data_IF_469700117082
#
_entry.id   IF_469700117082
#
_cell.length_a   1.000
_cell.length_b   1.000
_cell.length_c   1.000
_cell.angle_alpha   90.00
_cell.angle_beta   90.00
_cell.angle_gamma   90.00
#
_symmetry.space_group_name_H-M   'P 1'
#
loop_
_entity.id
_entity.type
_entity.pdbx_description
1 polymer ?
#
# COMPACT_ATOMS: atom_id res chain seq x y z
N UNK A 1 -17.04 30.67 29.65
CA UNK A 1 -14.98 30.51 29.25
C UNK A 1 -14.89 29.29 28.51
N UNK A 2 -14.74 28.68 27.30
CA UNK A 2 -15.33 27.74 26.54
C UNK A 2 -13.55 27.65 26.52
N UNK A 3 -13.45 26.48 26.34
CA UNK A 3 -12.16 25.61 26.52
C UNK A 3 -11.10 26.10 25.15
N UNK A 4 -10.17 26.66 24.97
CA UNK A 4 -9.39 26.96 23.99
C UNK A 4 -9.51 26.37 22.73
N UNK A 5 -9.57 24.31 23.10
CA UNK A 5 -9.78 23.24 22.35
C UNK A 5 -10.99 23.39 21.59
N UNK A 6 -12.32 24.03 22.28
CA UNK A 6 -13.37 24.01 21.76
C UNK A 6 -13.84 25.17 21.08
N UNK A 7 -13.20 26.25 20.91
CA UNK A 7 -12.84 27.42 19.88
C UNK A 7 -12.39 27.01 18.61
N UNK A 8 -11.27 26.29 18.55
CA UNK A 8 -10.39 25.99 17.62
C UNK A 8 -11.27 24.44 16.98
N UNK A 9 -12.32 23.92 17.43
CA UNK A 9 -13.08 23.01 16.50
C UNK A 9 -14.55 23.62 15.79
N UNK A 10 -14.97 24.71 16.40
CA UNK A 10 -15.76 25.35 15.92
C UNK A 10 -15.35 26.09 14.37
N UNK A 11 -13.83 26.42 14.77
CA UNK A 11 -13.18 27.10 13.43
C UNK A 11 -13.39 26.12 12.18
N UNK A 12 -12.92 25.14 12.59
CA UNK A 12 -12.70 23.70 11.64
C UNK A 12 -14.09 23.37 10.93
N UNK A 13 -15.02 23.54 11.71
CA UNK A 13 -16.24 23.14 11.23
C UNK A 13 -16.74 24.75 10.44
N UNK A 14 -16.79 25.54 11.17
CA UNK A 14 -17.39 26.77 10.34
C UNK A 14 -16.59 26.59 8.65
N UNK A 15 -15.36 26.40 8.73
CA UNK A 15 -14.55 26.75 7.24
C UNK A 15 -14.68 25.47 6.37
N UNK A 16 -15.70 24.45 6.54
CA UNK A 16 -15.52 23.03 5.76
C UNK A 16 -14.11 22.41 5.99
N UNK A 17 -13.52 22.62 7.21
CA UNK A 17 -11.94 21.34 6.62
C UNK A 17 -12.36 20.07 7.83
N UNK A 18 -12.27 19.41 6.55
CA UNK A 18 -12.15 18.00 7.22
C UNK A 18 -11.11 17.78 7.99
N UNK A 19 -11.53 17.84 9.45
CA UNK A 19 -10.75 17.07 10.25
C UNK A 19 -10.43 16.08 9.90
N UNK A 20 -9.37 15.09 9.13
CA UNK A 20 -8.72 13.96 9.18
C UNK A 20 -8.10 13.35 10.17
N UNK A 21 -8.77 12.66 11.03
CA UNK A 21 -8.57 11.79 12.18
C UNK A 21 -7.81 10.56 11.54
N UNK A 22 -7.39 10.38 12.33
CA UNK A 22 -6.01 9.02 11.77
C UNK A 22 -6.58 7.65 11.46
N UNK A 23 -6.04 7.22 10.14
CA UNK A 23 -7.23 6.15 9.93
C UNK A 23 -7.31 5.10 11.00
N UNK A 24 -8.31 5.11 11.24
CA UNK A 24 -8.57 3.67 12.22
C UNK A 24 -8.59 2.58 11.87
N UNK A 25 -7.83 1.51 12.05
CA UNK A 25 -7.52 0.30 11.86
C UNK A 25 -8.57 -0.69 12.03
N UNK A 26 -8.96 -1.01 10.87
CA UNK A 26 -9.88 -1.92 10.98
C UNK A 26 -9.71 -3.04 10.49
N UNK A 27 -8.80 -3.74 9.91
CA UNK A 27 -8.20 -4.71 9.58
C UNK A 27 -6.63 -5.12 9.40
N UNK A 28 -6.18 -6.22 9.96
CA UNK A 28 -4.57 -6.91 9.90
C UNK A 28 -4.76 -8.06 9.33
N UNK A 29 -4.02 -8.25 8.67
CA UNK A 29 -3.89 -9.25 7.57
C UNK A 29 -2.64 -9.69 7.72
N UNK A 30 -2.13 -10.69 8.57
CA UNK A 30 -0.82 -11.35 8.37
C UNK A 30 -0.19 -12.22 7.08
N UNK A 31 0.48 -12.30 6.52
CA UNK A 31 0.94 -12.85 5.29
C UNK A 31 2.22 -14.35 6.39
N UNK A 32 1.61 -15.43 6.36
CA UNK A 32 2.54 -16.18 7.22
C UNK A 32 3.26 -17.08 6.68
N UNK A 33 3.14 -17.69 5.21
CA UNK A 33 3.46 -18.26 4.31
C UNK A 33 4.82 -17.58 3.82
N UNK A 34 6.22 -17.89 4.11
CA UNK A 34 7.47 -17.82 3.32
C UNK A 34 7.51 -17.77 2.36
N UNK A 35 7.01 -18.85 1.02
CA UNK A 35 6.37 -18.67 -0.13
C UNK A 35 6.13 -17.93 -0.50
N UNK A 36 5.43 -16.86 0.42
CA UNK A 36 4.01 -15.90 -0.74
C UNK A 36 4.67 -15.17 0.43
N UNK A 37 5.77 -14.51 1.27
CA UNK A 37 6.42 -13.14 1.04
C UNK A 37 7.66 -13.24 0.30
N UNK A 38 8.21 -14.29 0.02
CA UNK A 38 9.70 -14.17 -0.66
C UNK A 38 9.46 -14.26 -2.56
N UNK A 39 8.63 -12.95 -3.16
CA UNK A 39 8.75 -13.35 -4.59
C UNK A 39 9.18 -12.78 -5.52
N UNK A 40 10.23 -12.80 -6.32
CA UNK A 40 10.91 -12.11 -7.65
C UNK A 40 9.76 -11.86 -8.30
N UNK A 41 9.45 -10.10 -8.42
CA UNK A 41 8.48 -9.56 -8.93
C UNK A 41 8.81 -8.53 -9.60
N UNK A 42 8.69 -8.24 -10.95
CA UNK A 42 8.82 -7.10 -12.12
C UNK A 42 8.49 -5.78 -11.50
N UNK A 43 9.09 -4.94 -11.38
CA UNK A 43 8.30 -3.49 -11.35
C UNK A 43 7.46 -2.92 -12.64
N UNK A 44 6.55 -2.67 -12.91
CA UNK A 44 5.98 -2.02 -13.50
C UNK A 44 6.96 -0.61 -14.15
N UNK A 45 6.71 -0.36 -15.24
CA UNK A 45 7.35 1.14 -15.86
C UNK A 45 7.41 2.54 -14.67
N UNK A 46 6.48 2.61 -13.93
CA UNK A 46 6.41 3.32 -12.65
C UNK A 46 6.96 3.05 -11.22
N UNK A 47 7.75 1.93 -11.63
CA UNK A 47 8.41 1.18 -10.05
C UNK A 47 7.50 0.61 -9.18
N UNK A 48 6.37 0.46 -9.65
CA UNK A 48 5.38 -0.31 -8.73
C UNK A 48 5.53 -1.43 -8.56
N UNK A 49 5.58 -2.33 -7.22
CA UNK A 49 5.48 -3.86 -7.05
C UNK A 49 3.96 -3.63 -6.78
N UNK A 50 3.63 -5.26 -7.05
CA UNK A 50 2.36 -5.23 -7.30
C UNK A 50 1.92 -6.77 -6.62
N UNK A 51 1.25 -6.78 -5.57
CA UNK A 51 0.91 -8.54 -4.79
C UNK A 51 -0.10 -9.60 -5.87
N UNK A 52 0.73 -10.19 -5.96
CA UNK A 52 0.00 -11.31 -7.08
C UNK A 52 -1.75 -11.76 -6.92
N UNK A 53 -2.17 -11.74 -7.83
CA UNK A 53 -3.68 -12.41 -7.51
C UNK A 53 -3.94 -13.25 -6.45
N UNK A 54 -3.00 -14.33 -7.01
CA UNK A 54 -2.90 -15.38 -5.86
C UNK A 54 -3.20 -15.14 -4.55
N UNK A 55 -2.39 -14.30 -3.99
CA UNK A 55 -2.01 -14.17 -2.90
C UNK A 55 -3.43 -13.20 -2.28
N UNK A 56 -3.57 -12.41 -2.94
CA UNK A 56 -4.96 -11.16 -3.06
C UNK A 56 -5.74 -12.35 -2.43
N UNK A 57 -6.53 -13.16 -3.44
CA UNK A 57 -7.70 -14.17 -3.23
C UNK A 57 -7.53 -14.63 -1.95
N UNK A 58 -6.44 -15.04 -1.87
CA UNK A 58 -6.27 -16.08 -0.42
C UNK A 58 -6.69 -15.59 0.93
N UNK A 59 -5.92 -13.90 0.82
CA UNK A 59 -6.03 -13.32 1.92
C UNK A 59 -7.16 -12.52 1.98
N UNK A 60 -8.34 -12.19 1.40
CA UNK A 60 -9.41 -11.63 0.83
C UNK A 60 -9.09 -9.73 1.10
N UNK A 61 -7.93 -9.67 0.14
CA UNK A 61 -6.98 -8.25 -0.01
C UNK A 61 -7.62 -8.02 -1.22
N UNK A 62 -8.39 -7.36 -1.03
CA UNK A 62 -9.40 -6.42 -2.16
C UNK A 62 -8.87 -5.10 -2.59
N UNK A 63 -8.19 -4.69 -3.31
CA UNK A 63 -7.55 -3.27 -3.63
C UNK A 63 -8.65 -1.97 -3.98
N UNK A 64 -9.88 -3.08 -4.73
CA UNK A 64 -11.14 -1.76 -5.27
C UNK A 64 -11.84 -1.53 -4.05
N UNK A 65 -11.90 -2.24 -2.98
CA UNK A 65 -13.57 -1.68 -1.62
C UNK A 65 -12.62 -1.50 -0.77
N UNK A 66 -11.11 -1.31 -0.69
CA UNK A 66 -10.57 -0.74 0.94
C UNK A 66 -9.32 0.11 0.55
N UNK A 67 -9.26 0.70 1.64
CA UNK A 67 -7.38 1.69 1.68
C UNK A 67 -6.38 0.64 2.43
N UNK A 68 -5.67 0.06 1.84
CA UNK A 68 -4.67 -0.71 2.21
C UNK A 68 -3.70 -0.38 2.18
N UNK A 69 -2.71 -0.43 3.54
CA UNK A 69 -1.54 -0.01 3.68
C UNK A 69 -0.71 -1.11 3.98
N UNK A 70 0.61 -1.08 3.90
CA UNK A 70 1.46 -2.11 3.44
C UNK A 70 2.63 -1.69 4.30
N UNK A 71 3.31 -2.12 5.03
CA UNK A 71 4.49 -2.08 5.56
C UNK A 71 5.65 -3.02 4.95
N UNK A 72 6.61 -2.11 4.60
CA UNK A 72 7.47 -2.60 3.27
C UNK A 72 8.97 -2.53 3.80
N UNK A 73 9.28 -3.92 3.68
CA UNK A 73 11.24 -4.09 4.05
C UNK A 73 11.65 -4.56 2.56
N UNK A 74 12.33 -3.47 2.07
CA UNK A 74 13.41 -4.31 0.53
C UNK A 74 14.61 -4.84 1.60
N UNK A 75 14.66 -6.03 0.94
CA UNK A 75 16.04 -6.84 1.54
C UNK A 75 17.11 -6.81 0.01
N UNK A 76 16.38 -6.68 -1.10
CA UNK A 76 17.28 -6.98 -2.10
C UNK A 76 16.36 -6.37 -3.41
N UNK A 77 17.26 -5.86 -4.38
CA UNK A 77 16.76 -5.15 -5.79
C UNK A 77 17.83 -5.24 -6.67
N UNK A 78 17.40 -5.74 -7.96
CA UNK A 78 18.42 -6.32 -8.79
C UNK A 78 17.46 -5.66 -10.34
N UNK A 79 18.25 -5.19 -10.96
CA UNK A 79 18.54 -4.89 -12.37
C UNK A 79 18.75 -6.12 -13.30
N UNK A 80 18.05 -7.17 -14.30
CA UNK A 80 17.91 -7.78 -15.18
C UNK A 80 17.99 -7.27 -16.54
N UNK A 81 18.83 -7.61 -17.33
CA UNK A 81 18.91 -7.09 -18.51
C UNK A 81 17.69 -8.39 -18.81
N UNK A 82 17.07 -8.12 -20.26
CA UNK A 82 16.11 -9.03 -20.78
C UNK A 82 17.60 -9.71 -21.75
N UNK A 83 16.92 -11.39 -21.53
CA UNK A 83 17.80 -12.01 -22.56
C UNK A 83 17.52 -10.97 -24.02
N UNK A 84 19.07 -10.74 -24.40
CA UNK A 84 19.26 -10.28 -25.91
C UNK A 84 18.52 -11.50 -26.60
N UNK A 85 17.08 -10.67 -27.32
CA UNK A 85 16.84 -11.80 -28.34
C UNK A 85 17.60 -11.31 -29.75
N UNK A 86 19.20 -12.04 -29.25
CA UNK A 86 19.44 -12.80 -30.68
C UNK A 86 19.07 -12.61 -32.17
N UNK A 87 18.01 -12.01 -32.58
CA UNK A 87 17.82 -11.33 -33.80
C UNK A 87 19.15 -11.87 -34.94
N UNK A 88 19.54 -12.56 -35.35
CA UNK A 88 20.74 -12.22 -35.99
C UNK A 88 20.43 -11.12 -37.56
N UNK A 89 22.12 -10.76 -37.84
CA UNK A 89 21.96 -10.17 -39.12
C UNK A 89 21.16 -9.32 -40.25
#
# INVERSE_FOLDING_TARGET
MNSPCEDFIRVCVDKHYKIVTEPTLVRMVEIDNPREQDHVVQMDTRGRVTIPSSVRHRYGIDGEEGNWWVELTIHKLEKRQDEDEGGES
#
